data_IF_271308258172
#
_entry.id   IF_271308258172
#
_cell.length_a   1.000
_cell.length_b   1.000
_cell.length_c   1.000
_cell.angle_alpha   90.00
_cell.angle_beta   90.00
_cell.angle_gamma   90.00
#
_symmetry.space_group_name_H-M   'P 1'
#
loop_
_entity.id
_entity.type
_entity.pdbx_description
1 polymer ?
#
# COMPACT_ATOMS: atom_id res chain seq x y z
N UNK A 1 8.11 28.01 16.81
CA UNK A 1 8.23 27.73 15.14
C UNK A 1 7.01 27.18 13.87
N UNK A 2 7.25 27.96 12.61
CA UNK A 2 6.20 27.82 12.24
C UNK A 2 6.60 26.77 11.29
N UNK A 3 5.61 25.73 11.23
CA UNK A 3 5.80 24.27 10.54
C UNK A 3 4.76 24.08 9.55
N UNK A 4 5.50 24.14 8.06
CA UNK A 4 4.17 23.73 7.23
C UNK A 4 4.06 22.37 7.09
N UNK A 5 3.09 21.64 6.89
CA UNK A 5 2.73 19.83 6.47
C UNK A 5 2.07 20.17 4.85
N UNK A 6 2.52 19.53 4.11
CA UNK A 6 2.02 19.51 2.79
C UNK A 6 1.32 17.97 2.56
N UNK A 7 -0.02 18.11 2.14
CA UNK A 7 -0.87 16.87 1.76
C UNK A 7 -1.45 16.61 3.59
N UNK A 8 -2.68 15.76 2.99
CA UNK A 8 -3.33 15.36 4.20
C UNK A 8 -3.76 13.92 4.66
N UNK A 9 -3.53 13.19 3.52
CA UNK A 9 -4.13 12.02 3.99
C UNK A 9 -3.42 11.27 5.25
N UNK A 10 -2.81 10.09 5.36
CA UNK A 10 -1.92 9.20 6.12
C UNK A 10 -0.82 10.05 6.80
N UNK A 11 0.21 9.92 6.12
CA UNK A 11 1.62 10.76 6.58
C UNK A 11 1.29 12.10 7.33
N UNK A 12 0.86 13.00 6.19
CA UNK A 12 0.16 14.37 6.64
C UNK A 12 -0.51 14.29 8.47
N UNK A 13 -1.55 13.72 8.37
CA UNK A 13 -2.37 14.02 9.44
C UNK A 13 -1.73 13.26 10.95
N UNK A 14 -0.66 12.65 10.40
CA UNK A 14 -0.05 11.59 11.57
C UNK A 14 0.95 12.72 11.75
N UNK A 15 1.86 13.43 11.01
CA UNK A 15 2.62 14.43 10.88
C UNK A 15 2.47 15.47 11.89
N UNK A 16 0.80 16.19 11.05
CA UNK A 16 0.12 17.36 12.09
C UNK A 16 -0.46 16.75 13.75
N UNK A 17 -0.04 15.61 13.78
CA UNK A 17 -1.68 15.33 15.52
C UNK A 17 0.18 14.94 16.08
N UNK A 18 1.36 14.01 15.65
CA UNK A 18 2.62 14.01 16.35
C UNK A 18 3.13 15.23 16.88
N UNK A 19 3.00 16.17 15.49
CA UNK A 19 3.54 17.74 16.15
C UNK A 19 2.71 18.36 17.18
N UNK A 20 1.69 18.41 16.85
CA UNK A 20 0.86 18.80 18.20
C UNK A 20 1.07 18.53 19.77
N UNK A 21 1.91 17.38 19.65
CA UNK A 21 1.76 16.80 20.60
C UNK A 21 3.53 17.29 21.12
N UNK A 22 4.22 17.51 20.34
CA UNK A 22 6.10 17.37 20.56
C UNK A 22 6.41 18.68 20.23
N UNK A 23 5.53 19.64 19.63
CA UNK A 23 5.59 20.76 20.04
C UNK A 23 4.54 22.04 19.93
N UNK A 24 4.08 22.14 21.34
CA UNK A 24 2.66 22.63 21.40
C UNK A 24 2.85 24.07 21.07
N UNK A 25 4.28 24.53 20.97
CA UNK A 25 4.55 26.27 20.93
C UNK A 25 4.89 26.62 19.73
N UNK A 26 4.13 25.48 18.38
CA UNK A 26 4.78 25.69 17.18
C UNK A 26 3.59 25.93 16.28
N UNK A 27 3.31 27.01 15.61
CA UNK A 27 2.07 27.27 14.34
C UNK A 27 2.15 26.73 13.71
N UNK A 28 1.26 25.67 13.18
CA UNK A 28 1.16 24.29 12.22
C UNK A 28 0.57 24.57 11.28
N UNK A 29 0.57 24.96 9.79
CA UNK A 29 -0.12 25.56 8.71
C UNK A 29 -0.42 23.54 7.72
N UNK A 30 -1.68 23.20 7.48
CA UNK A 30 -1.22 22.27 6.73
C UNK A 30 -2.49 22.45 5.75
N UNK A 31 -1.50 21.86 4.91
CA UNK A 31 -2.04 22.50 3.42
C UNK A 31 -2.21 21.02 2.64
N UNK A 32 -3.83 21.28 2.04
CA UNK A 32 -4.27 19.89 0.85
C UNK A 32 -4.81 20.46 -0.01
N UNK A 33 -4.46 19.64 -1.46
CA UNK A 33 -5.11 20.42 -2.89
C UNK A 33 -6.26 19.81 -2.89
N UNK A 34 -7.05 19.04 -2.49
CA UNK A 34 -8.44 18.05 -2.70
C UNK A 34 -9.15 19.28 -1.13
N UNK A 35 -10.33 19.03 -1.37
CA UNK A 35 -11.47 19.30 -0.64
C UNK A 35 -11.31 18.46 0.74
N UNK A 36 -11.14 18.81 1.69
CA UNK A 36 -10.55 18.25 2.92
C UNK A 36 -12.40 17.09 3.37
N UNK A 37 -13.23 17.70 3.00
CA UNK A 37 -14.46 17.11 3.35
C UNK A 37 -15.10 16.10 2.76
N UNK A 38 -14.48 16.21 1.36
CA UNK A 38 -14.99 15.01 0.37
C UNK A 38 -14.26 14.11 0.34
N UNK A 39 -12.71 14.60 0.37
CA UNK A 39 -11.74 13.21 0.90
C UNK A 39 -12.03 12.47 2.30
N UNK A 40 -12.43 13.11 3.25
CA UNK A 40 -12.90 12.23 4.31
C UNK A 40 -14.35 12.01 4.56
N UNK A 41 -15.25 11.96 3.45
CA UNK A 41 -16.54 11.52 3.49
C UNK A 41 -17.49 12.11 4.82
N UNK A 42 -16.60 13.16 4.93
CA UNK A 42 -17.73 13.93 6.12
C UNK A 42 -18.27 14.82 5.58
N UNK A 43 -19.69 15.36 6.90
CA UNK A 43 -20.90 16.32 6.56
C UNK A 43 -19.89 17.89 7.04
N UNK A 44 -20.97 18.54 6.67
CA UNK A 44 -20.25 20.62 7.03
C UNK A 44 -19.57 20.52 7.99
N UNK A 45 -20.60 20.07 9.40
CA UNK A 45 -20.62 20.06 10.76
C UNK A 45 -19.37 19.74 10.92
N UNK A 46 -19.37 18.47 10.39
CA UNK A 46 -17.99 17.44 11.13
C UNK A 46 -16.50 18.58 10.81
N UNK A 47 -16.74 18.74 9.54
CA UNK A 47 -15.10 19.44 8.99
C UNK A 47 -15.04 20.96 9.84
N UNK A 48 -16.36 21.66 10.05
CA UNK A 48 -16.51 23.09 11.17
C UNK A 48 -15.75 22.70 12.44
N UNK A 49 -16.38 21.86 13.00
CA UNK A 49 -15.86 21.31 14.47
C UNK A 49 -14.39 20.43 14.11
N UNK A 50 -13.95 19.47 13.52
CA UNK A 50 -12.72 19.45 13.49
C UNK A 50 -11.53 20.50 12.73
N UNK A 51 -12.23 21.70 12.33
CA UNK A 51 -11.27 23.12 12.01
C UNK A 51 -11.00 23.66 13.39
N UNK A 52 -12.48 23.98 13.83
CA UNK A 52 -12.63 24.75 15.32
C UNK A 52 -11.47 23.63 16.20
N UNK A 53 -11.14 22.44 16.38
CA UNK A 53 -10.54 21.93 16.90
C UNK A 53 -8.74 21.86 17.05
N UNK A 54 -8.57 21.70 15.83
CA UNK A 54 -7.39 22.28 15.01
C UNK A 54 -6.60 23.59 15.12
N UNK A 55 -7.47 24.41 14.89
CA UNK A 55 -7.26 25.89 15.41
C UNK A 55 -7.12 26.21 16.78
N UNK A 56 -7.79 25.55 17.75
CA UNK A 56 -7.22 25.41 19.29
C UNK A 56 -5.96 24.87 19.65
N UNK A 57 -5.56 24.08 18.72
CA UNK A 57 -4.48 23.40 18.82
C UNK A 57 -3.02 23.99 18.20
N UNK A 58 -3.24 25.28 17.78
CA UNK A 58 -1.97 26.01 17.12
C UNK A 58 -2.15 26.22 15.28
N UNK A 59 -3.22 25.25 15.23
CA UNK A 59 -3.23 23.88 13.53
C UNK A 59 -3.84 25.29 12.90
N UNK A 60 -3.38 25.55 11.87
CA UNK A 60 -4.25 25.99 10.41
C UNK A 60 -4.63 24.87 9.43
N UNK A 61 -5.76 24.37 8.84
CA UNK A 61 -5.76 23.38 7.93
C UNK A 61 -6.83 24.02 6.47
N UNK A 62 -5.54 24.14 5.31
CA UNK A 62 -6.01 25.36 4.36
C UNK A 62 -6.23 24.06 3.32
N UNK A 63 -7.56 23.80 2.85
CA UNK A 63 -7.78 22.71 1.81
C UNK A 63 -8.10 23.51 0.62
N UNK A 64 -8.26 22.70 -0.32
CA UNK A 64 -8.30 23.61 -1.78
C UNK A 64 -7.96 24.42 -1.81
N UNK A 65 -6.21 24.17 -1.71
CA UNK A 65 -4.88 24.54 -1.97
C UNK A 65 -3.69 23.92 -2.34
N UNK A 66 -3.22 23.97 -3.45
CA UNK A 66 -2.26 23.09 -3.65
C UNK A 66 -0.49 24.35 -3.65
N UNK A 67 0.15 23.48 -3.27
CA UNK A 67 1.37 23.98 -3.28
C UNK A 67 2.10 23.74 -4.83
N UNK A 68 2.55 24.67 -5.79
CA UNK A 68 2.98 24.32 -6.66
C UNK A 68 4.35 24.74 -6.94
N UNK A 69 5.09 25.31 -5.99
CA UNK A 69 6.40 25.42 -5.87
C UNK A 69 7.09 25.53 -4.66
N UNK A 70 8.73 25.16 -4.28
CA UNK A 70 9.46 25.15 -3.27
C UNK A 70 10.31 26.39 -3.31
N UNK A 71 10.59 27.05 -2.98
CA UNK A 71 11.78 28.10 -2.77
C UNK A 71 12.61 27.93 -1.58
N UNK A 72 13.39 26.87 -1.96
CA UNK A 72 14.62 26.67 -0.82
C UNK A 72 15.32 27.98 0.03
N UNK A 73 15.74 28.89 -1.30
CA UNK A 73 16.77 29.29 -0.70
C UNK A 73 16.03 30.76 0.01
N UNK A 74 14.40 30.80 -0.06
CA UNK A 74 13.77 31.92 0.89
C UNK A 74 13.20 31.37 1.83
N UNK A 75 13.33 29.86 1.91
CA UNK A 75 12.05 29.50 3.06
C UNK A 75 10.75 29.57 2.95
N UNK A 76 10.33 29.31 1.46
CA UNK A 76 9.17 29.70 0.94
C UNK A 76 8.55 28.60 0.23
N UNK A 77 7.56 28.06 -0.02
CA UNK A 77 6.38 27.75 -0.44
C UNK A 77 5.15 28.74 -1.52
N UNK A 78 5.61 28.22 -3.07
CA UNK A 78 4.30 28.71 -3.69
C UNK A 78 3.04 28.66 -3.51
N UNK A 79 1.91 28.99 -2.88
CA UNK A 79 0.70 28.43 -2.98
C UNK A 79 -0.31 28.80 -4.20
N UNK A 80 -1.45 27.97 -4.41
CA UNK A 80 -2.42 28.40 -5.26
C UNK A 80 -3.76 27.39 -4.63
N UNK A 81 -4.22 28.77 -3.92
CA UNK A 81 -5.89 28.27 -4.10
C UNK A 81 -6.63 27.78 -5.08
N UNK A 82 -8.01 27.62 -5.02
CA UNK A 82 -8.86 27.05 -6.20
C UNK A 82 -9.41 28.59 -6.84
N UNK A 83 -9.76 29.32 -6.05
CA UNK A 83 -10.10 30.51 -6.02
C UNK A 83 -10.03 31.62 -4.98
N UNK A 84 -9.29 32.68 -4.98
CA UNK A 84 -8.69 33.00 -6.53
C UNK A 84 -7.54 32.29 -6.68
N UNK A 85 -7.37 31.75 -7.99
CA UNK A 85 -6.21 31.10 -8.75
C UNK A 85 -5.23 32.09 -8.41
N UNK A 86 -4.84 33.20 -8.04
CA UNK A 86 -3.61 33.97 -7.95
C UNK A 86 -2.70 32.97 -6.99
N UNK A 87 -1.40 32.47 -7.36
CA UNK A 87 -0.42 32.14 -6.75
C UNK A 87 0.28 33.21 -5.80
N UNK A 88 0.12 32.50 -4.28
CA UNK A 88 0.93 33.12 -2.79
C UNK A 88 2.08 32.54 -2.73
N UNK A 89 3.02 33.55 -2.01
CA UNK A 89 3.71 32.91 -0.96
C UNK A 89 3.75 32.78 0.39
N UNK A 90 3.79 31.70 0.75
CA UNK A 90 4.12 31.11 2.39
C UNK A 90 5.49 30.98 2.93
N UNK A 91 5.73 31.72 3.77
CA UNK A 91 7.53 31.17 4.58
C UNK A 91 6.74 30.17 5.43
N UNK A 92 8.33 29.09 5.87
CA UNK A 92 8.41 28.30 6.50
C UNK A 92 9.54 28.01 7.39
N UNK A 93 9.86 27.85 8.89
CA UNK A 93 10.59 27.29 9.69
C UNK A 93 11.01 25.96 9.19
N UNK A 94 10.13 24.82 9.38
CA UNK A 94 10.65 23.42 8.40
C UNK A 94 9.04 23.54 7.77
N UNK A 95 9.70 22.27 7.18
CA UNK A 95 8.78 21.70 5.64
C UNK A 95 8.48 20.15 6.06
N UNK A 96 7.24 19.61 6.20
CA UNK A 96 7.35 18.20 5.94
C UNK A 96 5.96 17.91 4.89
N UNK A 97 6.39 17.38 3.48
CA UNK A 97 6.25 16.93 2.11
C UNK A 97 5.58 15.63 2.90
N UNK A 98 4.57 15.73 2.41
CA UNK A 98 3.29 14.37 2.57
C UNK A 98 2.94 14.60 1.01
N UNK A 99 3.48 14.64 0.29
CA UNK A 99 2.54 15.07 -1.48
C UNK A 99 1.98 13.26 -1.85
N UNK A 100 2.57 12.19 -1.07
CA UNK A 100 1.84 11.09 -1.85
C UNK A 100 1.91 10.47 -2.84
N UNK A 101 1.08 9.86 -3.29
CA UNK A 101 1.44 8.97 -4.52
C UNK A 101 0.27 9.43 -5.60
N UNK A 102 0.14 9.40 -6.89
CA UNK A 102 -1.14 9.33 -8.01
C UNK A 102 -1.25 8.22 -8.61
N UNK A 103 -2.30 7.39 -8.97
CA UNK A 103 -2.69 6.79 -9.96
C UNK A 103 -1.58 6.10 -11.22
N UNK A 104 -0.83 5.57 -11.75
CA UNK A 104 -0.47 5.16 -12.53
C UNK A 104 -1.36 5.31 -14.16
N UNK A 105 -1.21 5.92 -14.61
CA UNK A 105 -2.17 5.87 -16.27
C UNK A 105 -1.58 4.90 -16.92
N UNK A 106 -2.80 4.40 -17.66
CA UNK A 106 -2.08 3.90 -19.11
C UNK A 106 -1.57 4.58 -20.29
N UNK A 107 -0.09 4.28 -20.64
CA UNK A 107 0.32 5.10 -21.90
C UNK A 107 0.17 4.85 -23.57
N UNK A 108 -0.85 3.95 -23.77
CA UNK A 108 -1.07 3.57 -25.01
C UNK A 108 -2.36 4.24 -25.43
N UNK A 109 -2.00 4.04 -26.86
CA UNK A 109 -3.72 4.51 -27.51
C UNK A 109 -4.90 4.49 -27.03
N UNK A 110 -5.55 5.91 -27.11
CA UNK A 110 -6.64 5.50 -26.46
C UNK A 110 -7.12 5.65 -24.77
N UNK A 111 -6.15 6.04 -24.53
CA UNK A 111 -6.04 5.99 -22.62
C UNK A 111 -6.72 7.32 -21.93
N UNK A 112 -6.63 8.38 -22.79
CA UNK A 112 -7.69 9.47 -22.80
C UNK A 112 -9.37 9.72 -22.94
N UNK A 113 -9.47 8.16 -23.84
CA UNK A 113 -11.15 8.09 -23.76
C UNK A 113 -11.82 8.23 -22.87
N UNK A 114 -13.22 8.97 -22.89
CA UNK A 114 -14.25 8.63 -21.44
C UNK A 114 -14.87 7.23 -21.35
N UNK A 115 -14.97 6.81 -20.17
CA UNK A 115 -15.14 5.58 -19.50
C UNK A 115 -14.01 5.03 -18.75
N UNK A 116 -12.78 5.57 -18.56
CA UNK A 116 -11.38 5.28 -18.11
C UNK A 116 -11.17 5.82 -17.44
N UNK A 117 -10.92 4.74 -16.02
CA UNK A 117 -10.86 5.20 -14.44
C UNK A 117 -10.04 4.99 -14.40
N UNK A 118 -8.66 5.47 -13.22
CA UNK A 118 -7.57 5.58 -12.71
C UNK A 118 -7.59 5.15 -11.22
N UNK A 119 -7.23 3.86 -10.53
CA UNK A 119 -7.17 3.91 -9.15
C UNK A 119 -6.65 4.28 -8.48
N UNK A 120 -6.29 4.65 -7.17
CA UNK A 120 -5.34 5.20 -6.23
C UNK A 120 -5.37 4.32 -4.88
N UNK A 121 -6.94 4.58 -4.37
CA UNK A 121 -6.50 3.61 -3.04
C UNK A 121 -8.01 3.72 -2.84
N UNK A 122 -8.71 3.64 -1.24
CA UNK A 122 -9.94 3.25 -0.94
C UNK A 122 -10.98 4.52 -1.13
N UNK A 123 -11.13 5.24 -1.39
CA UNK A 123 -11.85 6.21 -1.96
C UNK A 123 -12.39 5.91 -3.63
N UNK A 124 -11.61 5.84 -4.12
CA UNK A 124 -11.64 5.44 -5.02
C UNK A 124 -12.66 4.53 -5.60
N UNK A 125 -12.57 2.92 -4.72
CA UNK A 125 -13.17 1.94 -4.34
C UNK A 125 -14.58 2.35 -3.89
N UNK A 126 -14.50 3.02 -3.00
CA UNK A 126 -15.93 3.29 -2.75
C UNK A 126 -16.42 4.34 -3.46
N UNK A 127 -16.32 5.05 -3.81
CA UNK A 127 -16.56 5.36 -5.71
C UNK A 127 -17.60 4.62 -6.69
N UNK A 128 -16.92 4.04 -6.84
CA UNK A 128 -16.74 2.99 -7.50
C UNK A 128 -18.11 1.82 -7.15
N UNK A 129 -17.85 1.60 -6.07
CA UNK A 129 -19.32 1.06 -5.42
C UNK A 129 -20.48 1.71 -5.71
N UNK A 130 -20.21 3.55 -5.66
CA UNK A 130 -21.59 3.42 -5.94
C UNK A 130 -21.97 3.96 -6.89
N UNK A 131 -20.94 3.69 -8.23
CA UNK A 131 -21.29 3.49 -9.75
C UNK A 131 -21.81 1.84 -10.17
N UNK A 132 -21.74 1.60 -9.66
CA UNK A 132 -21.60 -0.12 -10.03
C UNK A 132 -22.92 -0.45 -9.61
N UNK A 133 -23.95 0.34 -8.59
CA UNK A 133 -25.33 0.60 -8.23
C UNK A 133 -26.03 1.19 -8.82
N UNK A 134 -25.74 2.59 -9.12
CA UNK A 134 -26.72 3.67 -9.51
C UNK A 134 -26.42 3.16 -11.15
N UNK A 135 -25.17 2.69 -11.72
CA UNK A 135 -24.85 2.99 -13.11
C UNK A 135 -25.86 1.70 -14.00
N UNK A 136 -26.91 1.53 -14.27
CA UNK A 136 -27.52 0.47 -14.78
C UNK A 136 -26.90 0.17 -16.44
N UNK A 137 -26.69 1.02 -17.19
CA UNK A 137 -25.74 1.62 -18.57
C UNK A 137 -24.06 0.70 -18.07
N UNK A 138 -23.35 0.64 -17.09
CA UNK A 138 -21.91 -0.37 -16.99
C UNK A 138 -22.20 -1.89 -16.75
N UNK A 139 -22.28 -2.48 -17.56
CA UNK A 139 -22.85 -4.12 -17.71
C UNK A 139 -21.60 -4.91 -18.37
N UNK A 140 -20.05 -4.10 -18.49
CA UNK A 140 -19.28 -4.95 -18.88
C UNK A 140 -18.30 -4.38 -18.70
N UNK A 141 -17.58 -4.56 -17.43
CA UNK A 141 -16.38 -3.83 -16.85
C UNK A 141 -14.91 -4.72 -17.37
N UNK A 142 -14.09 -3.78 -17.64
CA UNK A 142 -12.52 -4.17 -17.63
C UNK A 142 -11.62 -3.70 -16.78
N UNK A 143 -11.22 -4.56 -15.84
CA UNK A 143 -10.04 -3.87 -14.58
C UNK A 143 -8.60 -4.34 -15.35
N UNK A 144 -7.57 -3.58 -14.98
CA UNK A 144 -6.56 -3.81 -16.04
C UNK A 144 -5.27 -3.68 -14.45
N UNK A 145 -4.82 -4.64 -14.17
CA UNK A 145 -3.95 -4.93 -13.05
C UNK A 145 -4.90 -5.65 -11.93
N UNK A 146 -4.08 -6.67 -11.58
CA UNK A 146 -4.55 -8.06 -10.31
C UNK A 146 -3.91 -7.65 -9.56
N UNK A 147 -3.44 -6.58 -8.78
CA UNK A 147 -3.33 -6.16 -7.31
C UNK A 147 -4.12 -5.92 -6.95
N UNK A 148 -3.56 -5.63 -5.26
CA UNK A 148 -4.95 -5.02 -4.31
C UNK A 148 -6.11 -4.60 -4.89
N UNK A 149 -5.85 -3.33 -4.88
CA UNK A 149 -6.52 -2.23 -6.01
C UNK A 149 -7.23 -3.02 -6.71
N UNK A 150 -6.86 -3.31 -7.67
CA UNK A 150 -7.59 -4.42 -8.92
C UNK A 150 -8.67 -5.21 -8.47
N UNK A 151 -8.25 -6.34 -7.56
CA UNK A 151 -9.11 -7.27 -7.16
C UNK A 151 -10.08 -6.25 -6.41
N UNK A 152 -10.32 -5.62 -5.18
CA UNK A 152 -11.19 -4.88 -4.78
C UNK A 152 -12.15 -4.22 -6.04
N UNK A 153 -11.62 -3.41 -7.40
CA UNK A 153 -12.50 -3.21 -7.96
C UNK A 153 -13.23 -4.65 -8.60
N UNK A 154 -12.68 -5.29 -8.94
CA UNK A 154 -13.34 -6.57 -9.56
C UNK A 154 -13.83 -7.48 -9.21
N UNK A 155 -13.92 -7.19 -7.31
CA UNK A 155 -15.26 -7.59 -6.76
C UNK A 155 -16.41 -6.64 -6.58
N UNK A 156 -16.38 -5.71 -6.07
CA UNK A 156 -17.31 -4.61 -6.65
C UNK A 156 -18.59 -4.68 -7.64
N UNK A 157 -17.54 -4.85 -8.45
CA UNK A 157 -18.67 -4.90 -10.27
C UNK A 157 -19.38 -6.52 -10.30
N UNK A 158 -18.14 -7.55 -10.07
CA UNK A 158 -18.96 -9.48 -9.96
C UNK A 158 -20.03 -8.97 -8.74
N UNK A 159 -20.15 -8.30 -7.26
CA UNK A 159 -20.97 -8.43 -6.76
C UNK A 159 -22.15 -7.89 -6.91
N UNK A 160 -21.90 -6.57 -7.97
CA UNK A 160 -22.89 -6.01 -8.32
C UNK A 160 -23.27 -6.65 -9.86
N UNK A 161 -23.80 -7.84 -10.19
CA UNK A 161 -23.37 -8.86 -11.31
C UNK A 161 -23.09 -8.24 -12.64
N UNK A 162 -22.18 -7.22 -12.72
CA UNK A 162 -21.64 -7.28 -13.68
C UNK A 162 -20.78 -8.13 -14.38
N UNK A 163 -20.48 -7.70 -16.06
CA UNK A 163 -19.56 -8.72 -16.54
C UNK A 163 -17.98 -8.55 -16.14
N UNK A 164 -17.18 -9.13 -15.65
CA UNK A 164 -16.05 -8.50 -15.36
C UNK A 164 -14.97 -9.22 -16.02
N UNK A 165 -14.23 -8.76 -17.00
CA UNK A 165 -12.30 -9.50 -17.22
C UNK A 165 -11.57 -8.69 -16.26
N UNK A 166 -10.86 -9.10 -15.87
CA UNK A 166 -9.83 -8.66 -14.77
C UNK A 166 -8.49 -9.20 -15.90
N UNK A 167 -7.60 -8.37 -16.31
CA UNK A 167 -6.46 -8.63 -16.87
C UNK A 167 -5.25 -7.99 -16.56
N UNK A 168 -4.01 -8.66 -16.24
CA UNK A 168 -3.06 -8.69 -15.93
C UNK A 168 -1.79 -8.86 -16.54
N UNK A 169 -0.71 -8.60 -16.83
CA UNK A 169 0.60 -8.96 -16.97
C UNK A 169 1.25 -10.35 -16.94
N UNK A 170 0.74 -10.03 -15.39
CA UNK A 170 1.58 -11.16 -14.80
C UNK A 170 0.31 -12.73 -15.03
N UNK A 171 1.36 -13.66 -14.53
CA UNK A 171 0.56 -14.95 -14.88
C UNK A 171 -0.58 -15.56 -13.86
N UNK A 172 -0.39 -15.08 -13.17
CA UNK A 172 -1.31 -14.97 -11.52
C UNK A 172 -1.88 -13.57 -11.28
N UNK A 173 -3.02 -13.76 -10.02
CA UNK A 173 -3.38 -12.62 -9.73
C UNK A 173 -2.43 -12.78 -8.46
N UNK A 174 -2.62 -11.26 -7.76
CA UNK A 174 -1.28 -11.09 -6.74
C UNK A 174 -0.20 -11.28 -6.95
N UNK A 175 0.55 -11.82 -7.97
CA UNK A 175 1.77 -11.85 -8.21
C UNK A 175 2.94 -10.73 -7.40
N UNK A 176 2.70 -9.99 -7.14
CA UNK A 176 3.61 -8.77 -6.33
C UNK A 176 3.73 -9.21 -4.96
N UNK A 177 3.03 -10.02 -4.34
CA UNK A 177 2.56 -10.56 -2.57
C UNK A 177 2.68 -12.01 -2.83
N UNK A 178 2.02 -12.51 -3.55
CA UNK A 178 2.08 -14.13 -3.09
C UNK A 178 2.52 -14.79 -4.23
N UNK A 179 2.94 -16.17 -3.88
CA UNK A 179 3.82 -17.32 -4.51
C UNK A 179 2.67 -17.83 -4.92
N UNK A 180 2.51 -18.64 -6.33
CA UNK A 180 1.90 -19.48 -7.04
C UNK A 180 0.63 -20.29 -6.15
N UNK A 181 1.19 -21.08 -5.32
CA UNK A 181 0.34 -22.00 -4.24
C UNK A 181 -0.30 -21.25 -3.58
N UNK A 182 -0.11 -20.13 -3.20
CA UNK A 182 -1.03 -19.50 -2.06
C UNK A 182 -1.99 -18.59 -3.01
N UNK A 183 -1.82 -18.21 -3.83
CA UNK A 183 -2.66 -17.42 -4.99
C UNK A 183 -3.52 -18.43 -5.33
N UNK A 184 -3.11 -19.37 -5.79
CA UNK A 184 -4.05 -20.54 -6.90
C UNK A 184 -5.40 -20.33 -6.00
N UNK A 185 -5.92 -20.78 -4.56
CA UNK A 185 -7.18 -20.79 -4.05
C UNK A 185 -8.42 -19.19 -4.39
N UNK A 186 -7.23 -18.40 -4.63
CA UNK A 186 -7.81 -17.16 -4.60
C UNK A 186 -8.24 -16.91 -6.44
N UNK A 187 -7.26 -17.21 -7.21
CA UNK A 187 -7.69 -17.06 -8.53
C UNK A 187 -8.71 -18.09 -8.78
N UNK A 188 -9.07 -19.21 -8.05
CA UNK A 188 -10.07 -20.37 -8.04
C UNK A 188 -11.59 -19.17 -7.62
N UNK A 189 -11.41 -18.97 -6.67
CA UNK A 189 -12.49 -17.83 -6.11
C UNK A 189 -12.90 -17.12 -6.92
N UNK A 190 -11.95 -16.12 -7.40
CA UNK A 190 -12.33 -15.26 -8.77
C UNK A 190 -13.04 -15.57 -9.74
N UNK A 191 -12.93 -16.91 -10.13
CA UNK A 191 -13.23 -17.84 -11.38
C UNK A 191 -14.77 -17.94 -11.15
N UNK A 192 -15.21 -18.58 -10.18
CA UNK A 192 -16.71 -19.20 -9.00
C UNK A 192 -17.20 -18.05 -8.98
N UNK A 193 -16.87 -16.82 -8.97
CA UNK A 193 -17.62 -15.19 -8.51
C UNK A 193 -17.76 -14.81 -10.12
N UNK A 194 -17.46 -15.78 -11.06
CA UNK A 194 -17.39 -15.24 -12.74
C UNK A 194 -16.68 -14.34 -13.26
N UNK A 195 -15.31 -14.17 -12.73
CA UNK A 195 -14.75 -12.92 -12.99
C UNK A 195 -13.81 -13.84 -14.01
N UNK A 196 -13.87 -12.94 -15.13
CA UNK A 196 -13.08 -13.32 -16.52
C UNK A 196 -11.47 -13.00 -16.12
N UNK A 197 -10.66 -14.45 -16.03
CA UNK A 197 -8.97 -13.58 -15.86
C UNK A 197 -8.25 -13.87 -16.90
N UNK A 198 -7.85 -12.56 -17.39
CA UNK A 198 -6.88 -12.41 -18.40
C UNK A 198 -5.87 -12.50 -18.45
N UNK A 199 -4.84 -13.35 -17.50
CA UNK A 199 -3.78 -13.41 -17.23
C UNK A 199 -2.18 -13.29 -18.16
N UNK A 200 -1.37 -13.30 -18.26
CA UNK A 200 -0.01 -13.17 -18.90
C UNK A 200 -0.08 -12.12 -20.20
N UNK A 201 -1.35 -11.00 -20.25
CA UNK A 201 -1.73 -10.32 -21.37
C UNK A 201 -1.41 -9.23 -20.54
N UNK A 202 -0.96 -8.67 -22.08
CA UNK A 202 -0.40 -6.92 -22.22
C UNK A 202 -1.37 -5.98 -22.90
N UNK A 203 -2.36 -4.82 -22.03
CA UNK A 203 -2.93 -3.86 -23.13
C UNK A 203 -2.23 -3.46 -23.87
N UNK A 204 -2.50 -3.32 -25.00
CA UNK A 204 -1.92 -2.61 -26.45
C UNK A 204 -2.90 -1.70 -26.41
N UNK A 205 -3.83 -1.12 -26.79
CA UNK A 205 -5.02 -0.26 -27.40
C UNK A 205 -6.38 -0.22 -26.42
N UNK A 206 -7.08 0.96 -26.60
CA UNK A 206 -8.28 1.53 -25.81
C UNK A 206 -8.76 1.42 -26.75
N UNK A 207 -10.45 0.96 -27.24
CA UNK A 207 -10.79 1.50 -28.58
C UNK A 207 -11.99 1.75 -28.26
N UNK A 208 -12.38 3.15 -29.23
CA UNK A 208 -13.73 3.36 -28.90
C UNK A 208 -13.60 4.67 -29.58
N UNK A 209 -14.54 5.63 -29.80
CA UNK A 209 -14.47 7.10 -30.92
C UNK A 209 -14.89 8.42 -29.12
N UNK A 210 -15.48 7.89 -28.77
CA UNK A 210 -16.77 9.27 -28.17
C UNK A 210 -16.70 8.57 -27.08
N UNK A 211 -16.53 7.15 -26.39
CA UNK A 211 -16.07 6.60 -24.89
C UNK A 211 -15.43 4.67 -25.55
N UNK A 212 -14.82 4.78 -24.68
CA UNK A 212 -14.66 3.35 -24.55
C UNK A 212 -15.45 2.41 -24.83
N UNK A 213 -15.34 1.16 -25.69
CA UNK A 213 -15.75 0.43 -25.96
C UNK A 213 -15.56 -0.93 -25.98
N UNK A 214 -13.84 -1.39 -26.07
CA UNK A 214 -13.16 -2.50 -25.83
C UNK A 214 -11.81 -1.68 -25.40
N UNK A 215 -11.23 -3.26 -24.88
CA UNK A 215 -9.76 -3.29 -24.41
C UNK A 215 -9.13 -4.38 -25.77
N UNK A 216 -7.87 -3.89 -26.12
CA UNK A 216 -7.35 -4.75 -26.87
C UNK A 216 -5.99 -5.12 -26.43
N UNK A 217 -5.55 -6.27 -26.39
CA UNK A 217 -4.48 -7.05 -25.61
C UNK A 217 -3.55 -7.31 -26.62
N UNK A 218 -2.37 -8.19 -26.42
CA UNK A 218 -1.10 -8.39 -27.31
C UNK A 218 -2.24 -10.31 -27.57
N UNK A 219 -3.29 -10.86 -27.18
CA UNK A 219 -3.62 -12.47 -27.48
C UNK A 219 -5.64 -11.73 -27.76
N UNK A 220 -6.29 -10.75 -27.46
CA UNK A 220 -7.44 -10.81 -27.62
C UNK A 220 -7.81 -9.41 -26.93
N UNK A 221 -9.30 -9.65 -27.97
CA UNK A 221 -10.10 -8.00 -27.40
C UNK A 221 -11.42 -7.98 -26.21
N UNK A 222 -11.96 -7.66 -25.50
CA UNK A 222 -12.57 -7.43 -24.38
C UNK A 222 -13.38 -6.18 -24.57
N UNK A 223 -14.93 -6.59 -24.72
CA UNK A 223 -15.64 -5.72 -24.80
C UNK A 223 -16.06 -4.65 -23.26
N UNK A 224 -15.93 -3.52 -23.35
CA UNK A 224 -16.07 -2.59 -21.78
C UNK A 224 -16.92 -1.23 -22.20
N UNK A 225 -17.72 -1.60 -20.88
CA UNK A 225 -18.45 0.30 -20.91
C UNK A 225 -17.84 0.74 -19.80
N UNK A 226 -17.00 0.08 -19.20
CA UNK A 226 -16.17 1.25 -18.32
C UNK A 226 -14.34 -0.05 -17.64
N UNK A 227 -13.27 0.93 -17.89
CA UNK A 227 -11.99 0.25 -17.98
C UNK A 227 -11.64 1.12 -16.80
N UNK A 228 -11.20 0.40 -15.50
CA UNK A 228 -10.73 0.45 -14.64
C UNK A 228 -9.10 0.22 -14.44
N UNK A 229 -8.19 1.20 -14.14
CA UNK A 229 -7.10 1.03 -14.07
C UNK A 229 -5.97 0.51 -12.59
N UNK A 230 -5.69 -0.22 -12.68
CA UNK A 230 -4.92 -0.24 -11.02
C UNK A 230 -3.93 -0.87 -11.13
N UNK A 231 -3.16 -0.49 -12.20
CA UNK A 231 -1.90 -1.19 -12.66
C UNK A 231 -0.23 -0.15 -11.72
N UNK A 232 -0.89 -0.13 -10.39
CA UNK A 232 0.01 0.89 -9.30
C UNK A 232 0.25 2.32 -9.21
N UNK A 233 0.92 2.87 -8.33
CA UNK A 233 0.88 4.16 -8.83
C UNK A 233 2.24 5.14 -8.51
N UNK A 234 2.49 5.99 -9.13
CA UNK A 234 3.57 6.80 -9.00
C UNK A 234 3.88 8.09 -7.71
N UNK A 235 4.77 8.09 -7.17
CA UNK A 235 4.56 9.51 -6.36
C UNK A 235 4.66 10.81 -6.99
N UNK A 236 3.79 11.84 -6.48
CA UNK A 236 3.48 12.89 -6.53
C UNK A 236 4.03 13.93 -6.17
N UNK A 237 5.63 13.72 -6.93
CA UNK A 237 6.80 14.38 -6.82
C UNK A 237 7.63 15.35 -7.87
N UNK A 238 6.89 15.14 -8.45
CA UNK A 238 7.78 15.95 -10.49
C UNK A 238 7.87 17.66 -10.04
N UNK A 239 7.04 18.19 -9.32
CA UNK A 239 6.94 20.08 -8.79
C UNK A 239 7.81 19.89 -8.47
N UNK A 240 8.79 18.86 -7.59
CA UNK A 240 10.17 19.21 -6.60
C UNK A 240 11.52 18.64 -7.20
N UNK A 241 11.09 18.50 -8.84
CA UNK A 241 12.68 17.85 -9.52
C UNK A 241 13.82 18.85 -9.18
N UNK A 242 13.38 20.00 -9.76
CA UNK A 242 14.30 20.77 -9.45
C UNK A 242 14.64 21.82 -8.41
N UNK A 243 14.74 20.92 -7.23
CA UNK A 243 14.84 21.46 -6.22
C UNK A 243 15.09 20.44 -4.81
N UNK A 244 14.80 18.93 -5.20
CA UNK A 244 15.34 17.69 -3.89
C UNK A 244 15.79 16.48 -5.15
N UNK A 245 16.94 16.37 -4.48
CA UNK A 245 17.05 15.10 -5.30
C UNK A 245 15.84 13.91 -5.05
N UNK A 246 15.45 13.55 -6.54
CA UNK A 246 14.73 12.39 -6.74
C UNK A 246 15.21 11.33 -6.82
N UNK A 247 14.55 9.92 -6.66
CA UNK A 247 15.45 8.96 -7.72
C UNK A 247 14.65 8.54 -9.13
N UNK A 248 14.89 7.59 -9.45
CA UNK A 248 14.99 7.46 -11.14
C UNK A 248 12.93 7.21 -11.50
N UNK A 249 12.70 6.22 -10.38
CA UNK A 249 11.42 6.03 -9.91
C UNK A 249 10.49 7.55 -9.09
N UNK A 250 11.06 8.49 -9.23
CA UNK A 250 10.40 9.83 -8.77
C UNK A 250 10.57 10.08 -7.24
N UNK A 251 10.88 9.23 -6.22
CA UNK A 251 10.35 9.07 -5.16
C UNK A 251 12.08 10.05 -4.40
N UNK A 252 10.86 10.67 -3.82
CA UNK A 252 11.60 11.90 -2.86
C UNK A 252 12.94 10.97 -2.09
N UNK A 253 14.27 11.67 -2.07
CA UNK A 253 15.73 10.97 -1.65
C UNK A 253 15.61 11.11 0.29
N UNK A 254 15.53 10.77 0.65
CA UNK A 254 15.40 11.33 2.43
C UNK A 254 16.81 10.32 3.24
N UNK A 255 17.30 10.46 3.92
CA UNK A 255 18.03 9.78 4.77
C UNK A 255 17.50 9.07 5.81
N UNK A 256 18.18 8.37 6.63
CA UNK A 256 17.38 7.60 8.17
C UNK A 256 16.35 8.62 8.95
N UNK A 257 16.00 9.59 9.08
CA UNK A 257 15.77 10.67 9.71
C UNK A 257 14.54 11.36 8.91
N UNK A 258 14.22 10.81 7.70
CA UNK A 258 13.52 11.32 6.69
C UNK A 258 13.47 12.87 6.66
N UNK A 259 14.95 13.52 6.44
CA UNK A 259 15.45 14.39 5.79
C UNK A 259 15.91 14.42 4.63
N UNK A 260 15.37 15.70 3.50
CA UNK A 260 15.92 16.03 1.88
C UNK A 260 17.00 16.01 1.84
N UNK A 261 17.67 16.27 0.98
CA UNK A 261 18.93 17.09 0.66
C UNK A 261 18.77 18.33 1.10
N UNK A 262 17.77 19.34 1.78
CA UNK A 262 17.70 20.28 2.76
C UNK A 262 16.95 20.58 4.11
N UNK A 263 18.15 20.56 4.72
CA UNK A 263 18.02 20.74 6.17
C UNK A 263 16.80 21.03 6.70
N UNK A 264 15.92 21.70 6.41
CA UNK A 264 14.82 22.42 7.02
C UNK A 264 13.41 21.64 6.44
N UNK A 265 13.66 20.32 5.69
CA UNK A 265 12.84 19.78 4.66
C UNK A 265 12.50 18.50 4.35
N UNK A 266 11.90 17.72 5.33
CA UNK A 266 11.68 16.57 5.90
C UNK A 266 10.48 16.32 4.22
N UNK A 267 10.67 14.73 4.03
CA UNK A 267 9.37 13.98 3.26
C UNK A 267 8.97 12.86 3.54
N UNK A 268 8.02 12.13 3.46
CA UNK A 268 7.60 11.12 4.08
C UNK A 268 6.42 10.84 3.43
N UNK A 269 5.78 9.09 3.94
CA UNK A 269 4.80 8.45 2.76
C UNK A 269 5.10 8.04 1.51
N UNK A 270 4.51 7.66 0.63
CA UNK A 270 4.21 7.10 -0.90
C UNK A 270 5.22 8.32 -1.53
N UNK A 271 5.58 9.27 -1.23
CA UNK A 271 6.18 10.27 -1.73
C UNK A 271 7.75 9.50 -2.02
N UNK A 272 8.61 8.55 -0.66
CA UNK A 272 9.60 8.66 -0.34
C UNK A 272 10.06 7.32 -0.71
N UNK A 273 10.78 6.60 -0.02
CA UNK A 273 11.03 5.20 0.11
C UNK A 273 11.45 4.91 1.79
N UNK A 274 11.19 3.52 1.84
CA UNK A 274 11.42 2.69 3.04
C UNK A 274 12.53 1.93 3.27
N UNK A 275 13.07 1.62 4.40
CA UNK A 275 14.03 0.01 4.08
C UNK A 275 13.10 -0.84 4.58
N UNK A 276 13.83 -1.98 3.44
CA UNK A 276 13.18 -3.07 3.42
C UNK A 276 14.26 -4.07 4.48
N UNK A 277 13.06 -4.56 5.75
CA UNK A 277 13.53 -5.51 6.75
C UNK A 277 14.60 -6.57 6.15
N UNK A 278 14.00 -7.28 5.14
CA UNK A 278 14.40 -9.14 4.86
C UNK A 278 15.99 -8.56 3.95
N UNK A 279 16.12 -7.03 3.37
CA UNK A 279 16.91 -7.28 1.84
C UNK A 279 17.88 -5.99 2.41
N UNK A 280 17.18 -4.77 3.56
CA UNK A 280 17.80 -3.31 3.82
C UNK A 280 18.12 -3.03 2.91
N UNK A 281 17.51 -2.93 1.57
CA UNK A 281 17.18 -1.93 0.16
C UNK A 281 16.41 -0.61 0.40
N UNK A 282 16.67 0.12 -0.15
CA UNK A 282 15.39 1.29 -0.17
C UNK A 282 14.63 0.85 -1.11
N UNK A 283 13.35 0.92 -1.15
CA UNK A 283 12.40 0.38 -1.85
C UNK A 283 11.19 1.52 -1.60
N UNK A 284 10.17 1.06 -3.15
CA UNK A 284 8.66 2.21 -2.52
C UNK A 284 7.94 0.74 -1.76
N UNK A 285 7.22 0.97 -0.79
CA UNK A 285 6.42 0.42 -0.08
C UNK A 285 5.13 1.07 0.15
N UNK A 286 3.85 1.51 -0.48
CA UNK A 286 2.60 2.25 -0.10
C UNK A 286 2.20 1.78 0.45
N UNK A 287 2.38 1.93 1.85
CA UNK A 287 1.29 1.65 3.07
C UNK A 287 0.81 2.51 3.89
N UNK A 288 -0.34 2.68 4.24
CA UNK A 288 -0.36 3.84 5.11
C UNK A 288 0.09 3.82 6.69
N UNK A 289 0.51 2.54 7.27
CA UNK A 289 1.12 2.68 7.98
C UNK A 289 2.49 2.72 8.07
N UNK A 290 3.33 2.28 6.94
CA UNK A 290 4.40 2.90 6.93
C UNK A 290 4.70 4.70 6.74
N UNK A 291 3.40 5.24 5.81
CA UNK A 291 3.55 6.78 6.15
C UNK A 291 2.98 7.35 7.50
N UNK A 292 2.48 6.76 8.00
CA UNK A 292 2.46 7.14 9.54
C UNK A 292 3.66 7.03 10.99
N UNK A 293 4.14 5.69 10.51
CA UNK A 293 5.55 5.77 11.06
C UNK A 293 6.39 6.99 10.51
N UNK A 294 6.87 6.75 9.37
CA UNK A 294 7.96 7.82 8.90
C UNK A 294 7.32 9.34 9.26
N UNK A 295 6.03 9.66 9.69
CA UNK A 295 5.69 10.82 10.24
C UNK A 295 5.88 10.77 11.19
N UNK A 296 5.75 10.19 12.33
CA UNK A 296 5.88 9.99 13.41
C UNK A 296 7.71 10.49 13.90
N UNK A 297 8.68 9.64 13.09
CA UNK A 297 9.90 9.74 13.12
C UNK A 297 10.17 11.14 12.49
N UNK A 298 9.66 11.37 11.07
CA UNK A 298 10.16 12.77 10.47
C UNK A 298 10.04 14.22 11.63
N UNK A 299 8.64 13.56 12.68
CA UNK A 299 8.26 14.84 13.99
C UNK A 299 9.35 14.57 14.66
N UNK A 300 10.10 13.13 15.43
CA UNK A 300 11.02 13.36 16.25
C UNK A 300 12.17 14.02 15.28
N UNK A 301 12.98 13.97 14.29
CA UNK A 301 13.87 14.33 14.23
C UNK A 301 13.64 15.54 13.14
N UNK A 302 12.69 16.65 13.96
CA UNK A 302 11.87 17.74 12.90
C UNK A 302 13.53 19.16 13.22
N UNK A 303 13.92 18.62 14.75
CA UNK A 303 15.16 19.61 15.02
C UNK A 303 16.14 19.02 14.66
N UNK A 304 16.38 17.66 14.68
CA UNK A 304 17.83 16.98 15.18
C UNK A 304 17.54 15.26 14.62
N UNK A 305 18.34 15.24 14.13
CA UNK A 305 18.38 13.58 13.88
C UNK A 305 18.73 13.05 14.53
N UNK A 306 17.47 12.69 15.57
CA UNK A 306 18.05 11.73 16.52
C UNK A 306 17.30 9.97 16.42
N UNK A 307 16.49 9.64 15.53
CA UNK A 307 15.82 8.43 15.94
C UNK A 307 16.01 8.24 14.20
N UNK A 308 16.79 6.98 14.11
CA UNK A 308 16.72 6.58 12.66
C UNK A 308 15.46 5.79 12.23
N UNK A 309 14.93 5.80 11.35
CA UNK A 309 13.72 5.22 10.87
C UNK A 309 13.76 3.50 10.51
N UNK A 310 13.07 2.88 11.62
CA UNK A 310 12.97 1.28 11.72
C UNK A 310 12.62 0.59 10.52
N UNK A 311 13.24 -0.42 10.00
CA UNK A 311 12.87 -0.96 8.72
C UNK A 311 11.48 -1.47 8.58
N UNK A 312 10.73 -1.78 7.57
CA UNK A 312 9.43 -2.17 7.57
C UNK A 312 9.24 -3.15 6.57
N UNK A 313 8.73 -4.13 6.90
CA UNK A 313 8.98 -5.94 5.96
C UNK A 313 7.24 -6.02 5.15
N UNK A 314 6.66 -5.03 4.86
CA UNK A 314 5.81 -4.67 4.09
C UNK A 314 4.69 -5.48 4.37
N UNK A 315 4.03 -5.56 5.69
CA UNK A 315 2.89 -6.57 6.09
C UNK A 315 2.22 -6.37 5.51
N UNK A 316 1.13 -6.73 5.00
CA UNK A 316 -0.35 -6.30 4.77
C UNK A 316 -1.19 -7.90 4.55
N UNK A 317 -2.80 -7.23 4.32
CA UNK A 317 -3.81 -8.30 4.26
C UNK A 317 -4.45 -7.50 3.32
N UNK A 318 -5.42 -8.34 2.66
CA UNK A 318 -6.49 -8.25 2.38
C UNK A 318 -7.70 -9.36 2.16
N UNK A 319 -8.65 -9.20 1.74
CA UNK A 319 -10.12 -10.30 1.97
C UNK A 319 -10.45 -10.16 0.33
N UNK A 320 -10.52 -11.03 0.03
CA UNK A 320 -11.02 -11.47 -1.74
C UNK A 320 -12.17 -12.73 -1.29
N UNK A 321 -13.38 -12.36 -1.47
CA UNK A 321 -14.90 -12.75 -0.98
C UNK A 321 -14.47 -13.39 0.50
N UNK A 322 -14.69 -14.95 0.32
CA UNK A 322 -14.27 -15.29 1.45
C UNK A 322 -12.86 -16.02 2.03
N UNK A 323 -11.89 -15.71 0.55
CA UNK A 323 -10.78 -15.71 1.27
C UNK A 323 -10.34 -14.45 1.93
N UNK A 324 -8.80 -14.51 3.33
CA UNK A 324 -8.63 -13.58 3.99
C UNK A 324 -7.24 -14.17 3.67
N UNK A 325 -6.35 -13.38 3.01
CA UNK A 325 -4.75 -13.34 3.09
C UNK A 325 -4.37 -12.22 3.47
N UNK A 326 -2.39 -12.52 4.27
CA UNK A 326 -1.48 -11.74 4.67
C UNK A 326 -0.41 -12.33 4.69
N UNK A 327 0.66 -10.96 4.51
CA UNK A 327 2.17 -11.49 3.86
C UNK A 327 2.88 -10.23 4.55
N UNK A 328 4.23 -10.87 5.38
CA UNK A 328 5.02 -10.17 5.39
C UNK A 328 6.46 -10.25 4.80
N UNK A 329 7.58 -9.74 4.43
CA UNK A 329 9.25 -9.98 4.06
C UNK A 329 8.80 -10.23 3.11
N UNK A 330 9.58 -11.41 2.57
CA UNK A 330 9.98 -11.91 1.04
C UNK A 330 9.24 -13.38 0.97
N UNK A 331 8.68 -12.97 -0.53
CA UNK A 331 8.08 -14.11 -0.36
C UNK A 331 9.46 -15.02 -1.32
N UNK A 332 8.94 -16.49 -2.79
CA UNK A 332 10.34 -17.16 -3.30
C UNK A 332 10.41 -16.07 -4.31
N UNK A 333 9.27 -15.99 -4.83
CA UNK A 333 9.06 -15.35 -5.83
C UNK A 333 9.85 -13.71 -6.00
N UNK A 334 9.99 -13.04 -5.05
CA UNK A 334 10.10 -12.12 -4.46
C UNK A 334 11.98 -12.14 -4.27
N UNK A 335 12.40 -12.96 -3.64
CA UNK A 335 13.62 -13.85 -3.50
C UNK A 335 14.41 -13.91 -4.55
N UNK A 336 13.98 -14.65 -5.48
CA UNK A 336 14.17 -14.94 -6.61
C UNK A 336 14.74 -14.05 -7.66
N UNK A 337 13.63 -12.66 -7.54
CA UNK A 337 13.85 -11.43 -8.54
C UNK A 337 15.27 -11.04 -8.23
N UNK A 338 15.34 -11.19 -6.61
CA UNK A 338 16.86 -10.43 -6.24
C UNK A 338 17.72 -11.00 -6.14
N UNK A 339 17.67 -12.53 -6.43
CA UNK A 339 19.32 -13.14 -6.77
C UNK A 339 19.36 -13.80 -5.49
N UNK A 340 18.33 -13.71 -4.27
CA UNK A 340 18.72 -13.73 -2.93
C UNK A 340 18.62 -15.28 -2.78
N UNK A 341 19.42 -16.06 -1.68
CA UNK A 341 18.79 -17.34 -1.10
C UNK A 341 17.84 -17.16 -0.44
N UNK A 342 17.13 -17.91 -0.63
CA UNK A 342 15.34 -18.47 0.10
C UNK A 342 15.32 -19.76 0.10
N UNK A 343 15.02 -20.13 0.96
CA UNK A 343 13.74 -21.81 1.27
C UNK A 343 12.73 -21.30 1.77
N UNK A 344 11.81 -22.59 1.43
CA UNK A 344 10.58 -22.34 1.81
C UNK A 344 9.80 -23.14 1.58
N UNK A 345 8.60 -23.66 3.35
CA UNK A 345 7.88 -24.22 3.66
C UNK A 345 6.47 -23.64 3.18
N UNK A 346 5.83 -24.78 3.00
CA UNK A 346 4.39 -24.54 2.85
C UNK A 346 3.25 -25.43 3.69
N UNK A 347 2.60 -25.33 4.56
CA UNK A 347 2.03 -25.83 5.87
C UNK A 347 0.70 -25.73 5.59
N UNK A 348 -0.22 -26.93 5.36
CA UNK A 348 -1.97 -26.57 5.76
C UNK A 348 -2.12 -27.43 6.91
N UNK A 349 -2.88 -26.86 7.77
CA UNK A 349 -3.67 -27.80 8.68
C UNK A 349 -4.89 -26.90 9.01
N UNK A 350 -5.72 -27.44 9.91
CA UNK A 350 -7.13 -26.51 10.59
C UNK A 350 -6.58 -25.68 11.49
N UNK A 351 -7.21 -24.85 11.49
CA UNK A 351 -7.16 -23.27 12.08
C UNK A 351 -7.28 -23.36 13.62
N UNK A 352 -8.14 -24.52 14.11
CA UNK A 352 -8.49 -24.86 15.62
C UNK A 352 -9.24 -26.37 15.20
N UNK A 353 -9.33 -26.78 16.61
CA UNK A 353 -10.19 -27.92 16.75
C UNK A 353 -11.10 -28.50 16.49
N UNK A 354 -12.40 -27.18 16.28
CA UNK A 354 -13.73 -27.01 16.24
C UNK A 354 -14.29 -26.64 14.73
N UNK A 355 -13.41 -26.79 14.46
CA UNK A 355 -13.75 -25.91 12.64
C UNK A 355 -13.31 -26.81 11.59
N UNK A 356 -13.46 -26.78 10.62
CA UNK A 356 -12.92 -28.00 9.80
C UNK A 356 -12.42 -26.54 8.42
N UNK A 357 -12.11 -25.44 8.72
CA UNK A 357 -11.18 -24.27 8.35
C UNK A 357 -10.08 -24.45 8.23
N UNK A 358 -9.16 -24.73 7.35
CA UNK A 358 -7.59 -24.32 7.21
C UNK A 358 -6.94 -23.30 7.07
N UNK A 359 -5.69 -23.55 7.17
CA UNK A 359 -4.94 -22.15 7.08
C UNK A 359 -3.87 -23.03 6.16
N UNK A 360 -3.42 -22.11 5.22
CA UNK A 360 -2.18 -22.86 4.35
C UNK A 360 -1.71 -21.61 4.89
N UNK A 361 0.05 -21.79 5.31
CA UNK A 361 1.14 -21.07 5.89
C UNK A 361 1.85 -21.33 4.95
N UNK A 362 2.75 -20.50 4.38
CA UNK A 362 3.96 -20.41 3.68
C UNK A 362 5.04 -19.25 4.21
N UNK A 363 6.39 -20.25 5.10
CA UNK A 363 7.14 -19.52 5.63
C UNK A 363 8.66 -19.24 4.73
N UNK A 364 9.28 -18.14 4.99
CA UNK A 364 10.44 -18.50 4.10
C UNK A 364 11.57 -18.14 4.63
N UNK A 365 12.63 -18.47 5.06
CA UNK A 365 13.85 -18.57 5.95
C UNK A 365 15.33 -18.38 4.73
N UNK A 366 15.92 -17.81 5.43
CA UNK A 366 17.43 -17.90 4.97
C UNK A 366 18.18 -19.32 5.31
N UNK A 367 18.87 -19.98 4.19
CA UNK A 367 19.35 -21.28 4.15
C UNK A 367 20.80 -21.55 5.01
N UNK A 368 21.37 -20.08 5.28
CA UNK A 368 22.38 -20.34 6.10
C UNK A 368 22.31 -19.97 7.10
N UNK A 369 21.93 -18.95 8.03
CA UNK A 369 21.35 -18.13 9.06
C UNK A 369 20.23 -19.14 9.70
N UNK A 370 19.24 -19.80 8.67
CA UNK A 370 17.88 -20.07 9.47
C UNK A 370 16.69 -18.50 9.79
N UNK A 371 17.50 -17.67 9.45
CA UNK A 371 16.97 -16.31 10.07
C UNK A 371 15.73 -16.39 9.04
N UNK A 372 14.40 -16.28 9.33
CA UNK A 372 13.15 -15.98 9.06
C UNK A 372 13.00 -14.70 8.18
N UNK A 373 12.59 -14.49 6.61
CA UNK A 373 12.94 -13.60 5.99
C UNK A 373 11.13 -13.22 5.43
N UNK A 374 10.22 -13.98 5.57
CA UNK A 374 8.85 -13.90 5.03
C UNK A 374 7.93 -14.71 5.37
N UNK A 375 6.66 -14.38 5.60
CA UNK A 375 5.47 -15.57 5.31
C UNK A 375 4.32 -15.06 4.46
N UNK A 376 3.03 -15.89 4.43
CA UNK A 376 2.14 -15.95 3.82
C UNK A 376 1.55 -16.77 4.39
N UNK A 377 -0.12 -15.83 4.93
CA UNK A 377 -1.49 -17.05 5.17
C UNK A 377 -2.16 -16.69 4.09
N UNK A 378 -3.52 -18.28 3.99
CA UNK A 378 -4.57 -17.95 3.38
C UNK A 378 -5.47 -18.71 4.06
N UNK A 379 -6.67 -18.03 4.66
CA UNK A 379 -7.77 -18.80 4.96
C UNK A 379 -8.98 -18.32 4.96
N UNK A 380 -9.97 -19.07 4.90
CA UNK A 380 -11.30 -18.32 5.03
C UNK A 380 -11.70 -18.17 6.20
N UNK A 381 -11.43 -18.43 7.23
CA UNK A 381 -11.16 -17.60 8.66
C UNK A 381 -10.84 -16.81 9.02
N UNK A 382 -10.47 -15.35 9.59
CA UNK A 382 -9.67 -14.64 9.72
C UNK A 382 -8.64 -14.66 11.07
N UNK A 383 -7.25 -15.47 10.12
CA UNK A 383 -6.14 -15.26 10.96
C UNK A 383 -5.14 -14.19 10.46
N UNK A 384 -5.37 -13.03 9.96
CA UNK A 384 -4.50 -12.16 9.44
C UNK A 384 -3.95 -11.58 10.36
N UNK A 385 -4.34 -11.25 11.13
CA UNK A 385 -3.24 -10.62 13.05
C UNK A 385 -2.22 -11.61 12.59
N UNK A 386 -2.30 -12.44 12.73
CA UNK A 386 -0.83 -14.00 13.40
C UNK A 386 0.35 -13.16 12.28
N UNK A 387 -0.08 -12.61 11.34
CA UNK A 387 0.95 -12.17 10.36
C UNK A 387 1.97 -11.37 10.92
N UNK A 388 1.24 -10.70 12.19
CA UNK A 388 2.23 -9.92 12.76
C UNK A 388 3.26 -9.92 13.50
N UNK A 389 2.94 -11.18 14.03
CA UNK A 389 4.53 -11.74 14.90
C UNK A 389 5.47 -12.44 13.95
N UNK A 390 5.39 -12.71 12.73
CA UNK A 390 6.19 -13.18 12.12
C UNK A 390 6.75 -11.72 11.29
N UNK A 391 6.22 -10.56 11.13
CA UNK A 391 6.98 -9.41 11.05
C UNK A 391 7.61 -8.88 12.18
N UNK A 392 7.10 -9.14 13.81
CA UNK A 392 8.06 -8.88 14.13
C UNK A 392 9.31 -10.12 14.60
N UNK A 393 9.32 -11.03 14.54
CA UNK A 393 10.17 -12.30 13.86
C UNK A 393 11.30 -11.85 13.21
N UNK A 394 10.63 -11.26 12.03
CA UNK A 394 11.94 -10.75 10.84
C UNK A 394 12.54 -9.20 11.30
N UNK A 395 11.58 -8.89 12.14
CA UNK A 395 12.62 -7.57 12.79
C UNK A 395 13.56 -7.99 14.12
N UNK A 396 13.17 -9.01 14.99
CA UNK A 396 14.21 -9.64 15.89
C UNK A 396 15.22 -10.53 15.20
N UNK A 397 14.94 -11.24 13.43
CA UNK A 397 16.30 -11.99 13.63
C UNK A 397 15.69 -13.05 13.66
N UNK A 398 14.55 -14.10 14.47
CA UNK A 398 14.26 -14.85 14.94
C UNK A 398 14.29 -15.53 13.78
N UNK A 399 15.33 -17.01 14.16
CA UNK A 399 14.99 -18.06 13.22
C UNK A 399 14.30 -19.22 13.25
N UNK A 400 14.14 -20.09 12.40
CA UNK A 400 13.06 -21.04 12.44
C UNK A 400 12.69 -22.01 13.79
N UNK A 401 14.21 -22.33 14.25
CA UNK A 401 14.38 -22.96 15.46
C UNK A 401 13.43 -22.33 16.46
N UNK A 402 14.15 -21.13 16.98
CA UNK A 402 13.26 -20.16 17.51
C UNK A 402 11.97 -20.21 17.27
N UNK A 403 11.20 -19.92 16.26
CA UNK A 403 10.10 -20.13 16.04
C UNK A 403 9.34 -21.54 16.41
N UNK A 404 10.12 -22.53 16.44
CA UNK A 404 9.34 -23.93 16.05
C UNK A 404 9.66 -24.58 17.80
N UNK A 405 10.42 -23.48 18.61
CA UNK A 405 10.32 -23.97 20.19
C UNK A 405 9.08 -22.96 20.98
N UNK A 406 8.56 -21.57 20.31
CA UNK A 406 8.42 -20.61 20.95
C UNK A 406 6.89 -20.90 21.69
N UNK A 407 6.42 -20.68 22.66
CA UNK A 407 5.73 -20.83 23.66
C UNK A 407 4.38 -19.79 22.98
N UNK A 408 3.18 -20.68 22.71
CA UNK A 408 2.22 -20.39 21.95
C UNK A 408 0.66 -20.76 22.76
N UNK A 409 0.26 -19.80 23.43
CA UNK A 409 -1.18 -20.65 23.92
C UNK A 409 -1.76 -21.49 23.25
N UNK A 410 -2.21 -22.40 23.95
CA UNK A 410 -3.17 -23.41 23.35
C UNK A 410 -4.48 -23.60 24.32
N UNK A 411 -5.79 -23.19 23.33
CA UNK A 411 -6.89 -23.50 24.17
C UNK A 411 -8.14 -23.74 22.41
N UNK A 412 -8.73 -25.41 22.45
CA UNK A 412 -9.47 -26.04 21.00
C UNK A 412 -10.29 -24.82 20.37
N UNK A 413 -11.02 -24.15 21.29
CA UNK A 413 -11.68 -23.26 20.72
C UNK A 413 -11.06 -22.15 19.46
N UNK A 414 -9.65 -22.00 19.83
CA UNK A 414 -8.82 -20.91 19.01
C UNK A 414 -7.59 -21.54 18.44
N UNK A 415 -7.87 -22.84 19.02
CA UNK A 415 -5.91 -22.84 18.02
C UNK A 415 -6.18 -24.46 18.22
N UNK A 416 -5.16 -25.24 17.68
CA UNK A 416 -4.74 -26.86 17.41
C UNK A 416 -3.49 -26.31 18.69
N UNK A 417 -3.36 -27.71 19.42
CA UNK A 417 -2.04 -28.16 20.33
C UNK A 417 -0.57 -27.59 19.85
N UNK A 418 -0.48 -27.89 18.58
CA UNK A 418 0.59 -26.78 17.78
C UNK A 418 0.14 -25.90 16.86
N UNK A 419 0.27 -24.58 17.46
CA UNK A 419 -0.58 -22.96 16.75
C UNK A 419 0.26 -23.89 14.93
N UNK A 420 -0.38 -23.36 13.68
CA UNK A 420 -0.06 -23.51 12.68
C UNK A 420 1.42 -22.86 12.05
N UNK A 421 1.81 -21.58 12.41
CA UNK A 421 3.16 -20.79 12.51
C UNK A 421 4.12 -21.97 13.42
N UNK A 422 3.71 -22.57 14.47
CA UNK A 422 4.78 -23.41 15.26
C UNK A 422 4.79 -24.71 14.28
N UNK A 423 3.69 -24.87 13.77
CA UNK A 423 3.43 -26.32 13.07
C UNK A 423 4.83 -26.13 11.62
N UNK A 424 4.25 -25.19 11.06
CA UNK A 424 5.19 -24.45 9.56
C UNK A 424 6.87 -24.61 10.23
N UNK A 425 7.19 -23.79 11.15
CA UNK A 425 8.58 -23.84 11.74
C UNK A 425 9.43 -25.25 12.14
N UNK A 426 8.17 -26.14 12.64
CA UNK A 426 8.65 -27.61 13.20
C UNK A 426 9.11 -28.16 11.44
N UNK A 427 7.88 -27.98 10.29
CA UNK A 427 8.28 -28.55 9.27
C UNK A 427 9.73 -28.09 8.36
N UNK A 428 10.07 -26.57 8.60
CA UNK A 428 10.68 -25.82 8.15
C UNK A 428 12.34 -26.29 9.11
N UNK A 429 12.31 -26.60 10.27
CA UNK A 429 13.42 -27.46 10.67
C UNK A 429 13.87 -28.86 10.53
N UNK A 430 12.56 -29.48 10.09
CA UNK A 430 12.53 -30.51 9.57
C UNK A 430 13.17 -30.64 8.08
N UNK A 431 13.17 -30.26 7.59
CA UNK A 431 13.22 -29.89 5.72
C UNK A 431 14.98 -29.52 5.79
N UNK A 432 15.15 -28.30 6.83
CA UNK A 432 16.73 -27.99 6.93
C UNK A 432 17.86 -28.95 7.60
N UNK A 433 17.40 -30.07 8.08
CA UNK A 433 17.86 -31.36 9.05
C UNK A 433 18.27 -32.32 7.84
N UNK A 434 17.40 -32.26 6.60
CA UNK A 434 17.68 -33.28 5.34
C UNK A 434 18.63 -32.77 4.73
N UNK A 435 18.96 -31.71 4.57
CA UNK A 435 20.07 -31.04 3.51
C UNK A 435 21.08 -30.03 4.01
N UNK A 436 21.50 -30.82 5.59
CA UNK A 436 23.10 -30.76 6.39
C UNK A 436 23.94 -31.38 5.75
N UNK A 437 24.92 -31.26 4.79
CA UNK A 437 26.12 -32.34 4.80
C UNK A 437 26.52 -32.79 6.26
N UNK A 438 26.77 -34.08 5.63
CA UNK A 438 27.05 -35.16 7.04
C UNK A 438 28.79 -34.62 7.56
#
# INVERSE_FOLDING_TARGET
>A
MKLIVVGASHGGAEAVQTAIEQYPDSTIVWYEQANFRQMMGWSVEKLVAYRKKLTAQGVTLVDETRVVRLLAATHQLVIQAKEPATPQTVAYDKLILSPGSQARQLTVTGATLPGIVSLRGKGDLMWLREQARQNAQLQRIVVVGAGYIGLGAAEIFAQAHKTVTLIDVNEQPLHGYLDAEIAAPIAQTLRNHGIKLAMGQRVQRLLGEQHVTAVETDTATYAADLVVVAIGAVPQTQWLADTLALTSNGSVVTDAYQRTNLTDVLAIGDATQVNDGPTQQRITIALAGNARQQARNAVANLQLPTTPLAPTNGTSALPVFEYKLATTGLSEQRAHRLNRPIVAVTWTQPVTMNTDATVTTKLCYDPNTFEILGAQLVSTVDVTANINLVSVAIQAHFTIQQLATADFFFQPVFSTPTSFLKATAIAAVKQANQYRPA
#
